data_IF_603461792703
#
_entry.id   IF_603461792703
#
_cell.length_a   1.000
_cell.length_b   1.000
_cell.length_c   1.000
_cell.angle_alpha   90.00
_cell.angle_beta   90.00
_cell.angle_gamma   90.00
#
_symmetry.space_group_name_H-M   'P 1'
#
loop_
_entity.id
_entity.type
_entity.pdbx_description
1 polymer ?
#
# COMPACT_ATOMS: atom_id res chain seq x y z
N UNK A 1 -9.29 -12.48 15.85
CA UNK A 1 -7.97 -11.92 15.66
C UNK A 1 -7.16 -13.38 14.60
N UNK A 2 -7.41 -14.84 15.10
CA UNK A 2 -6.62 -15.38 14.28
C UNK A 2 -7.18 -15.93 13.21
N UNK A 3 -8.01 -15.33 12.35
CA UNK A 3 -8.44 -15.88 11.13
C UNK A 3 -8.57 -14.24 10.42
N UNK A 4 -8.71 -12.93 11.23
CA UNK A 4 -8.56 -11.49 10.55
C UNK A 4 -7.21 -10.99 10.47
N UNK A 5 -6.25 -11.80 11.39
CA UNK A 5 -5.43 -10.84 11.99
C UNK A 5 -5.32 -9.47 13.03
N UNK A 6 -4.31 -9.07 13.19
CA UNK A 6 -4.82 -8.04 13.97
C UNK A 6 -5.37 -6.77 14.00
N UNK A 7 -4.92 -6.06 12.47
CA UNK A 7 -5.27 -5.34 11.41
C UNK A 7 -6.67 -5.74 11.40
N UNK A 8 -7.37 -6.92 10.81
CA UNK A 8 -8.20 -6.91 10.20
C UNK A 8 -9.49 -6.64 11.32
N UNK A 9 -9.14 -7.49 12.32
CA UNK A 9 -10.33 -7.50 13.62
C UNK A 9 -10.02 -6.40 14.21
N UNK A 10 -9.43 -5.15 14.67
CA UNK A 10 -9.73 -3.92 14.83
C UNK A 10 -10.65 -2.68 14.04
N UNK A 11 -10.06 -3.28 12.48
CA UNK A 11 -10.67 -2.23 11.45
C UNK A 11 -12.16 -3.16 11.57
N UNK A 12 -12.49 -4.26 11.85
CA UNK A 12 -14.06 -4.32 11.85
C UNK A 12 -14.13 -3.97 13.15
N UNK A 13 -13.55 -4.07 14.48
CA UNK A 13 -13.81 -3.48 15.53
C UNK A 13 -14.41 -2.18 15.68
N UNK A 14 -13.46 -1.14 14.83
CA UNK A 14 -13.57 -0.09 14.91
C UNK A 14 -14.49 0.48 14.09
N UNK A 15 -14.98 -0.02 12.87
CA UNK A 15 -16.19 0.25 12.44
C UNK A 15 -17.31 -0.01 12.70
N UNK A 16 -17.49 -1.21 13.18
CA UNK A 16 -18.93 -1.57 14.51
C UNK A 16 -18.92 -0.61 15.80
N UNK A 17 -17.51 0.32 16.14
CA UNK A 17 -18.11 1.44 16.59
C UNK A 17 -18.17 2.75 16.53
N UNK A 18 -18.93 2.54 15.18
CA UNK A 18 -19.49 4.15 14.05
C UNK A 18 -18.08 5.14 14.03
N UNK A 19 -16.90 4.73 14.13
CA UNK A 19 -15.80 5.24 13.07
C UNK A 19 -15.59 5.20 11.87
N UNK A 20 -15.08 6.27 11.39
CA UNK A 20 -15.28 6.04 9.86
C UNK A 20 -13.67 5.40 9.16
N UNK A 21 -13.83 4.42 9.55
CA UNK A 21 -12.81 3.62 8.85
C UNK A 21 -12.98 3.68 7.35
N UNK A 22 -11.95 3.85 6.58
CA UNK A 22 -12.04 3.37 5.16
C UNK A 22 -12.62 1.82 4.65
N UNK A 23 -13.47 1.70 4.08
CA UNK A 23 -14.13 0.57 3.46
C UNK A 23 -13.06 -0.34 2.98
N UNK A 24 -13.24 -1.53 2.77
CA UNK A 24 -12.23 -2.63 2.59
C UNK A 24 -12.86 -4.38 3.33
N UNK A 25 -12.10 -5.20 2.82
CA UNK A 25 -12.42 -6.31 3.08
C UNK A 25 -10.65 -7.04 3.34
N UNK A 26 -10.40 -8.18 4.05
CA UNK A 26 -9.77 -9.14 4.97
C UNK A 26 -9.38 -10.29 4.22
N UNK A 27 -8.53 -10.65 3.86
CA UNK A 27 -8.39 -12.13 3.16
C UNK A 27 -7.76 -12.94 4.64
N UNK A 28 -8.55 -13.93 4.49
CA UNK A 28 -8.18 -14.58 6.18
C UNK A 28 -6.55 -15.27 6.49
N UNK A 29 -6.31 -15.58 7.55
CA UNK A 29 -4.62 -16.84 7.84
C UNK A 29 -4.91 -17.79 7.27
N UNK A 30 -6.03 -18.38 7.09
CA UNK A 30 -6.69 -19.36 6.88
C UNK A 30 -6.06 -19.77 4.92
N UNK A 31 -6.43 -18.28 4.61
CA UNK A 31 -6.01 -18.50 3.07
C UNK A 31 -4.58 -18.44 2.71
N UNK A 32 -3.65 -17.62 3.54
CA UNK A 32 -2.07 -17.86 3.52
C UNK A 32 -1.55 -19.08 3.79
N UNK A 33 -1.88 -19.62 4.71
CA UNK A 33 -1.42 -20.85 4.61
C UNK A 33 -2.12 -22.19 3.81
N UNK A 34 -2.82 -21.90 3.26
CA UNK A 34 -3.10 -22.74 1.70
C UNK A 34 -2.32 -22.34 0.60
N UNK A 35 -2.36 -20.76 0.79
CA UNK A 35 -1.02 -20.54 -0.53
C UNK A 35 0.17 -21.28 -0.25
N UNK A 36 0.55 -21.19 0.88
CA UNK A 36 1.98 -21.54 1.49
C UNK A 36 2.45 -22.98 1.53
N UNK A 37 1.45 -23.59 1.17
CA UNK A 37 0.94 -25.01 0.69
C UNK A 37 1.14 -25.57 -0.61
N UNK A 38 0.40 -24.64 -0.95
CA UNK A 38 -0.12 -25.13 -2.87
C UNK A 38 0.88 -23.86 -3.67
N UNK A 39 1.23 -23.24 -3.28
CA UNK A 39 1.60 -21.81 -3.95
C UNK A 39 1.27 -21.18 -4.78
N UNK A 40 0.06 -21.48 -5.01
CA UNK A 40 -1.01 -20.46 -5.93
C UNK A 40 -2.08 -20.43 -5.29
N UNK A 41 -2.91 -19.29 -5.78
CA UNK A 41 -4.17 -18.83 -5.89
C UNK A 41 -5.16 -19.42 -6.12
N UNK A 42 -6.00 -20.18 -5.52
CA UNK A 42 -7.34 -20.82 -6.40
C UNK A 42 -8.03 -20.27 -7.06
N UNK A 43 -9.14 -20.92 -7.91
CA UNK A 43 -10.16 -20.40 -8.16
C UNK A 43 -11.38 -19.37 -7.62
N UNK A 44 -11.61 -19.92 -6.74
CA UNK A 44 -12.57 -19.64 -5.72
C UNK A 44 -11.82 -18.59 -4.66
N UNK A 45 -10.54 -18.37 -4.13
CA UNK A 45 -10.21 -17.08 -3.99
C UNK A 45 -10.66 -15.89 -4.85
N UNK A 46 -10.10 -16.23 -5.53
CA UNK A 46 -10.13 -15.40 -6.95
C UNK A 46 -11.29 -14.89 -7.20
N UNK A 47 -12.07 -15.59 -7.50
CA UNK A 47 -13.98 -15.06 -7.43
C UNK A 47 -14.29 -14.44 -6.54
N UNK A 48 -14.14 -14.62 -5.37
CA UNK A 48 -14.63 -14.14 -3.58
C UNK A 48 -13.86 -12.94 -3.46
N UNK A 49 -12.70 -12.72 -4.11
CA UNK A 49 -11.56 -11.68 -3.84
C UNK A 49 -12.33 -10.19 -4.69
N UNK A 50 -12.58 -10.63 -6.10
CA UNK A 50 -13.56 -9.89 -7.36
C UNK A 50 -14.67 -9.66 -6.88
N UNK A 51 -15.60 -10.69 -6.36
CA UNK A 51 -16.36 -10.48 -5.49
C UNK A 51 -17.06 -9.26 -5.15
N UNK A 52 -15.98 -9.19 -3.66
CA UNK A 52 -16.03 -8.25 -2.34
C UNK A 52 -14.96 -6.77 -3.00
N UNK A 53 -14.10 -6.91 -4.29
CA UNK A 53 -13.74 -5.78 -4.70
C UNK A 53 -14.99 -5.05 -5.30
N UNK A 54 -16.02 -5.79 -6.61
CA UNK A 54 -16.84 -5.28 -6.85
C UNK A 54 -17.93 -4.79 -5.36
N UNK A 55 -17.96 -5.35 -4.51
CA UNK A 55 -18.99 -4.52 -3.04
C UNK A 55 -18.28 -2.91 -2.91
N UNK A 56 -16.67 -3.36 -2.90
CA UNK A 56 -15.93 -1.93 -2.20
C UNK A 56 -16.18 -0.82 -3.96
N UNK A 57 -16.55 -1.63 -4.71
CA UNK A 57 -16.54 -0.19 -6.03
C UNK A 57 -17.68 0.51 -5.46
N UNK A 58 -18.82 -0.46 -5.16
CA UNK A 58 -20.36 0.44 -5.25
C UNK A 58 -20.16 0.72 -4.15
N UNK A 59 -19.93 0.65 -2.79
CA UNK A 59 -19.48 1.36 -1.47
C UNK A 59 -18.50 2.38 -1.40
N UNK A 60 -18.31 2.28 -2.40
CA UNK A 60 -17.01 4.02 -2.04
C UNK A 60 -17.33 4.95 -3.52
N UNK A 61 -18.48 4.51 -4.40
CA UNK A 61 -18.86 4.83 -5.51
C UNK A 61 -17.12 5.25 -6.12
N UNK A 62 -16.61 4.42 -6.63
CA UNK A 62 -15.34 4.53 -7.29
C UNK A 62 -15.53 3.05 -8.35
N UNK A 63 -14.23 3.58 -9.25
CA UNK A 63 -13.74 2.56 -10.13
C UNK A 63 -12.22 1.99 -10.07
N UNK A 64 -12.51 0.45 -9.72
CA UNK A 64 -11.03 -0.03 -9.65
C UNK A 64 -10.33 -0.39 -11.15
N UNK A 65 -11.05 -0.29 -12.02
CA UNK A 65 -10.56 -1.01 -13.53
C UNK A 65 -10.97 0.43 -14.61
N UNK A 66 -11.03 1.83 -14.29
CA UNK A 66 -11.18 2.68 -14.52
C UNK A 66 -12.14 3.02 -15.74
N UNK A 67 -13.03 3.33 -14.62
CA UNK A 67 -14.43 4.09 -15.76
C UNK A 67 -14.25 5.84 -15.41
N UNK A 68 -14.36 6.28 -16.68
CA UNK A 68 -13.86 7.56 -16.97
C UNK A 68 -15.23 8.71 -16.38
N UNK A 69 -15.96 8.10 -15.84
CA UNK A 69 -17.49 9.05 -15.15
C UNK A 69 -17.12 8.52 -13.42
N UNK A 70 -16.06 7.64 -13.11
CA UNK A 70 -16.05 7.82 -11.56
C UNK A 70 -14.61 7.81 -11.52
N UNK A 71 -14.23 8.49 -9.71
CA UNK A 71 -13.13 8.46 -9.51
C UNK A 71 -12.02 6.72 -9.31
N UNK A 72 -10.92 6.89 -9.68
CA UNK A 72 -10.26 6.07 -9.52
C UNK A 72 -10.16 5.37 -8.12
N UNK A 73 -10.76 4.05 -7.80
CA UNK A 73 -10.62 3.45 -6.88
C UNK A 73 -9.34 2.81 -6.61
N UNK A 74 -8.44 3.54 -5.74
CA UNK A 74 -7.07 3.10 -5.49
C UNK A 74 -7.14 1.95 -4.16
N UNK A 75 -5.81 1.22 -4.16
CA UNK A 75 -6.50 0.12 -2.88
C UNK A 75 -4.79 -0.05 -1.90
N UNK A 76 -4.81 -0.45 -0.87
CA UNK A 76 -3.83 -0.57 0.41
C UNK A 76 -3.44 -1.93 0.06
N UNK A 77 -3.04 -2.58 -0.06
CA UNK A 77 -2.43 -4.57 0.23
C UNK A 77 -1.76 -4.53 1.65
N UNK A 78 -2.26 -4.79 2.31
CA UNK A 78 -1.59 -4.89 3.44
C UNK A 78 -1.36 -5.99 4.70
N UNK A 79 -0.07 -6.54 4.91
CA UNK A 79 -0.04 -8.10 5.60
C UNK A 79 -0.51 -7.37 7.42
N UNK A 80 -1.30 -8.91 7.93
CA UNK A 80 -2.15 -8.27 9.28
C UNK A 80 -2.26 -9.84 9.92
N UNK A 81 -0.88 -10.56 10.74
CA UNK A 81 -0.90 -11.32 11.38
C UNK A 81 -1.63 -11.06 12.63
N UNK A 82 -2.35 -12.05 13.22
CA UNK A 82 -2.38 -11.91 14.24
C UNK A 82 -1.51 -11.35 15.88
N UNK A 83 -0.51 -11.72 15.84
CA UNK A 83 0.52 -10.64 16.17
C UNK A 83 1.34 -9.57 15.73
N UNK A 84 1.39 -8.47 16.07
CA UNK A 84 1.69 -7.39 15.42
C UNK A 84 3.74 -7.86 14.75
N UNK A 85 3.64 -7.53 14.07
CA UNK A 85 5.23 -7.90 13.44
C UNK A 85 5.28 -6.40 13.00
N UNK A 86 5.66 -5.44 13.46
CA UNK A 86 5.95 -4.31 13.16
C UNK A 86 7.26 -4.28 12.12
N UNK A 87 6.80 -3.79 10.69
CA UNK A 87 8.25 -3.64 9.80
C UNK A 87 8.33 -5.18 9.43
N UNK A 88 8.14 -6.51 9.54
CA UNK A 88 8.96 -7.16 9.19
C UNK A 88 7.81 -7.84 8.09
N UNK A 89 6.78 -7.14 7.22
CA UNK A 89 5.73 -7.87 6.37
C UNK A 89 5.69 -6.77 5.40
N UNK A 90 5.51 -7.31 4.43
CA UNK A 90 5.16 -6.11 3.47
C UNK A 90 4.08 -5.74 3.00
N UNK A 91 3.72 -4.24 2.66
CA UNK A 91 2.40 -3.43 2.41
C UNK A 91 2.85 -2.51 0.53
N UNK A 92 1.39 -2.66 0.35
CA UNK A 92 1.48 -1.81 -1.45
C UNK A 92 0.45 -0.72 -0.67
N UNK A 93 0.89 0.15 -1.48
CA UNK A 93 -0.19 1.16 -1.34
C UNK A 93 -0.07 1.99 -2.87
N UNK A 94 -1.46 2.56 -2.88
CA UNK A 94 -2.00 2.68 -4.16
C UNK A 94 -1.75 2.14 -5.62
N UNK A 95 -2.54 0.90 -4.80
CA UNK A 95 -2.63 -0.46 -6.11
C UNK A 95 -3.74 0.47 -6.69
N UNK A 96 -3.28 0.06 -8.06
CA UNK A 96 -4.69 -0.02 -9.10
C UNK A 96 -4.24 1.51 -10.02
N UNK A 97 -3.07 1.65 -9.67
CA UNK A 97 -2.12 3.16 -10.88
C UNK A 97 -1.77 2.08 -11.26
N UNK A 98 -2.48 2.72 -12.55
CA UNK A 98 -1.58 2.61 -14.46
C UNK A 98 -1.73 3.82 -15.18
N UNK A 99 -1.61 3.78 -16.25
CA UNK A 99 -1.54 4.90 -17.45
C UNK A 99 -2.35 5.09 -17.71
N UNK A 100 -3.76 4.59 -17.44
CA UNK A 100 -5.29 5.60 -17.67
C UNK A 100 -5.64 5.96 -16.11
N UNK A 101 -5.53 5.10 -15.01
CA UNK A 101 -5.67 5.41 -13.98
C UNK A 101 -5.31 6.90 -13.39
N UNK A 102 -4.16 6.93 -13.58
CA UNK A 102 -3.30 8.02 -13.02
C UNK A 102 -3.62 9.50 -13.74
N UNK A 103 -4.10 9.35 -14.95
CA UNK A 103 -4.97 10.56 -15.90
C UNK A 103 -6.15 10.73 -15.11
N UNK A 104 -6.86 9.71 -14.70
CA UNK A 104 -8.18 10.33 -14.56
C UNK A 104 -8.05 10.52 -12.64
N UNK A 105 -6.92 10.35 -12.00
CA UNK A 105 -6.77 10.25 -10.46
C UNK A 105 -6.46 12.08 -10.97
N UNK A 106 -5.51 12.52 -11.81
CA UNK A 106 -4.76 13.90 -11.94
C UNK A 106 -6.59 14.83 -11.83
N UNK A 107 -7.14 14.40 -13.22
CA UNK A 107 -8.72 15.09 -13.76
C UNK A 107 -9.35 15.50 -12.42
N UNK A 108 -9.57 14.22 -11.79
CA UNK A 108 -10.37 14.42 -10.48
C UNK A 108 -9.93 14.95 -8.98
N UNK A 109 -8.26 15.00 -8.84
CA UNK A 109 -8.44 15.92 -8.20
C UNK A 109 -7.65 17.09 -8.39
N UNK A 110 -7.80 17.61 -9.32
CA UNK A 110 -7.42 18.80 -10.48
C UNK A 110 -5.89 18.86 -9.74
N UNK A 111 -5.03 17.83 -9.61
CA UNK A 111 -3.59 17.95 -8.72
C UNK A 111 -2.96 16.94 -9.96
N UNK A 112 -2.19 16.87 -11.04
CA UNK A 112 -1.58 16.26 -11.48
C UNK A 112 -0.52 15.84 -10.93
N UNK A 113 0.22 16.54 -10.19
CA UNK A 113 1.87 16.34 -9.58
C UNK A 113 1.53 15.43 -8.35
N UNK A 114 0.15 15.21 -7.64
CA UNK A 114 -0.25 14.81 -6.87
C UNK A 114 -0.50 12.61 -7.56
N UNK A 115 -0.93 12.74 -8.50
CA UNK A 115 -1.08 11.86 -9.12
C UNK A 115 0.08 10.92 -9.69
N UNK A 116 1.04 11.99 -10.47
CA UNK A 116 2.18 11.40 -10.90
C UNK A 116 3.23 10.68 -10.01
N UNK A 117 3.22 11.84 -8.70
CA UNK A 117 4.14 11.16 -7.54
C UNK A 117 3.48 9.90 -6.79
N UNK A 118 2.43 9.84 -6.82
CA UNK A 118 1.71 8.69 -6.15
C UNK A 118 1.77 7.37 -7.12
N UNK A 119 1.96 7.74 -8.30
CA UNK A 119 2.31 6.81 -9.44
C UNK A 119 3.62 6.22 -9.69
N UNK A 120 4.46 6.85 -9.28
CA UNK A 120 6.24 6.83 -9.19
C UNK A 120 6.22 5.76 -8.11
N UNK A 121 5.44 6.72 -6.61
CA UNK A 121 6.01 5.74 -5.65
C UNK A 121 5.16 4.27 -5.42
N UNK A 122 4.38 4.56 -6.45
CA UNK A 122 3.44 2.58 -6.66
C UNK A 122 4.42 1.94 -7.34
N UNK A 123 4.65 2.51 -8.20
CA UNK A 123 5.89 1.83 -9.01
C UNK A 123 7.03 1.07 -8.37
N UNK A 124 7.69 1.70 -7.63
CA UNK A 124 8.57 1.61 -6.64
C UNK A 124 8.50 0.76 -5.90
N UNK A 125 7.62 0.75 -5.02
CA UNK A 125 6.55 -0.44 -4.01
C UNK A 125 6.45 -1.12 -4.38
N UNK A 126 5.45 -1.76 -5.33
CA UNK A 126 5.39 -2.84 -6.21
C UNK A 126 5.86 -3.57 -6.52
N UNK A 127 7.40 -2.70 -7.38
CA UNK A 127 8.68 -3.63 -8.07
C UNK A 127 9.35 -3.97 -6.91
N UNK A 128 9.32 -3.29 -5.77
CA UNK A 128 10.26 -3.97 -4.26
C UNK A 128 9.84 -5.07 -3.51
N UNK A 129 8.55 -4.83 -3.76
CA UNK A 129 7.79 -5.76 -2.84
C UNK A 129 7.51 -7.18 -3.74
N UNK A 130 6.88 -7.07 -4.97
CA UNK A 130 6.37 -8.38 -5.60
C UNK A 130 7.25 -8.55 -6.27
N UNK A 131 8.31 -8.09 -7.16
CA UNK A 131 9.60 -8.45 -8.17
C UNK A 131 10.96 -8.25 -7.28
N UNK A 132 10.78 -8.49 -6.08
CA UNK A 132 11.44 -8.42 -5.15
C UNK A 132 13.01 -7.44 -5.60
N UNK A 133 12.86 -6.34 -6.40
CA UNK A 133 13.85 -5.36 -6.91
C UNK A 133 14.35 -4.47 -5.84
N UNK A 134 15.52 -3.94 -5.32
CA UNK A 134 16.16 -3.31 -4.89
C UNK A 134 16.25 -2.35 -4.92
N UNK A 135 15.25 -1.32 -3.82
CA UNK A 135 15.09 -0.40 -3.47
C UNK A 135 16.20 0.68 -4.30
N UNK A 136 17.46 0.43 -3.81
CA UNK A 136 18.39 1.44 -4.20
C UNK A 136 18.27 1.72 -5.72
N UNK A 137 17.60 0.74 -6.73
CA UNK A 137 17.79 0.80 -8.31
C UNK A 137 17.16 1.93 -8.42
N UNK A 138 15.75 1.79 -7.92
CA UNK A 138 14.64 3.32 -8.00
C UNK A 138 15.07 4.75 -7.00
N UNK A 139 15.72 4.79 -6.00
CA UNK A 139 16.54 5.92 -5.73
C UNK A 139 17.67 6.55 -5.78
N UNK A 140 18.68 5.59 -6.53
CA UNK A 140 19.93 5.76 -7.93
C UNK A 140 19.23 7.26 -9.03
N UNK A 141 18.47 6.58 -9.87
CA UNK A 141 17.43 7.03 -10.41
C UNK A 141 16.94 8.40 -10.09
N UNK A 142 15.75 8.70 -8.72
CA UNK A 142 15.33 9.65 -7.92
C UNK A 142 16.80 10.78 -7.97
N UNK A 143 17.88 10.56 -7.20
CA UNK A 143 18.35 11.34 -6.83
C UNK A 143 19.85 11.82 -7.94
N UNK A 144 19.56 11.12 -9.12
CA UNK A 144 20.20 11.44 -10.24
C UNK A 144 19.35 12.79 -10.70
N UNK A 145 18.26 12.76 -10.38
CA UNK A 145 17.34 13.68 -10.94
C UNK A 145 17.88 14.91 -10.32
N UNK A 146 17.38 14.85 -8.86
CA UNK A 146 17.37 15.77 -7.92
C UNK A 146 18.71 16.85 -8.03
N UNK A 147 19.54 15.61 -7.91
CA UNK A 147 21.41 16.67 -8.65
C UNK A 147 21.50 17.51 -10.11
N UNK A 148 21.01 16.79 -10.78
CA UNK A 148 21.07 17.63 -12.21
C UNK A 148 20.40 18.24 -11.85
N UNK A 149 18.81 18.75 -11.53
CA UNK A 149 18.11 19.74 -11.06
C UNK A 149 18.16 20.88 -9.63
N UNK A 150 19.16 20.03 -9.62
CA UNK A 150 19.77 21.56 -7.76
C UNK A 150 18.49 21.14 -6.76
N UNK A 151 17.76 19.98 -6.74
CA UNK A 151 16.63 19.47 -6.08
C UNK A 151 16.85 19.83 -4.59
N UNK A 152 16.32 20.00 -3.66
CA UNK A 152 16.84 19.67 -2.45
C UNK A 152 15.43 18.32 -1.27
N UNK A 153 14.48 18.13 -2.06
CA UNK A 153 13.59 17.48 -1.61
C UNK A 153 12.40 16.87 -2.92
N UNK A 154 11.92 15.51 -2.53
CA UNK A 154 10.88 14.83 -3.38
C UNK A 154 9.79 16.45 -3.67
N UNK A 155 9.34 17.21 -3.26
CA UNK A 155 8.65 18.27 -3.26
C UNK A 155 8.93 19.06 -4.90
N UNK A 156 10.26 19.43 -4.66
CA UNK A 156 10.51 20.18 -5.86
C UNK A 156 10.20 19.15 -7.05
N UNK A 157 10.63 18.04 -7.14
CA UNK A 157 9.87 17.68 -8.86
C UNK A 157 9.01 18.26 -8.90
N UNK A 158 9.27 18.58 -10.89
CA UNK A 158 7.83 18.99 -12.06
C UNK A 158 7.00 17.43 -11.94
N UNK A 159 6.02 17.95 -12.74
CA UNK A 159 5.62 17.07 -13.23
C UNK A 159 6.27 16.25 -14.77
N UNK A 160 7.04 16.56 -14.82
CA UNK A 160 7.48 16.56 -16.70
C UNK A 160 8.72 15.38 -15.58
N UNK A 161 9.38 15.59 -14.08
CA UNK A 161 10.07 14.90 -13.65
C UNK A 161 9.73 13.18 -13.19
N UNK A 162 8.41 13.75 -12.54
CA UNK A 162 7.82 12.63 -12.19
C UNK A 162 7.33 11.88 -13.24
N UNK A 163 6.68 12.28 -14.61
CA UNK A 163 6.68 11.27 -15.96
C UNK A 163 8.20 10.70 -16.24
N UNK A 164 9.32 11.33 -15.94
CA UNK A 164 10.35 11.09 -16.95
C UNK A 164 10.98 9.97 -15.72
N UNK A 165 10.72 10.12 -14.28
CA UNK A 165 11.17 8.60 -13.44
C UNK A 165 9.78 7.73 -13.72
N UNK A 166 8.81 8.10 -13.62
CA UNK A 166 7.83 6.56 -14.11
C UNK A 166 8.40 5.49 -15.44
N UNK A 167 8.69 6.36 -16.15
CA UNK A 167 9.47 5.52 -17.67
C UNK A 167 10.76 4.79 -17.12
N UNK A 168 11.55 5.59 -16.63
CA UNK A 168 12.67 5.21 -15.75
C UNK A 168 12.89 3.93 -14.90
N UNK A 169 11.67 3.88 -13.98
CA UNK A 169 11.29 3.02 -12.99
C UNK A 169 10.84 1.87 -13.82
N UNK A 170 9.84 2.03 -14.82
CA UNK A 170 9.33 0.55 -15.66
C UNK A 170 10.57 -0.13 -16.50
N UNK A 171 11.06 0.70 -16.70
CA UNK A 171 12.11 0.21 -17.46
C UNK A 171 13.31 -0.54 -16.23
N UNK A 172 13.35 -0.23 -15.33
CA UNK A 172 14.16 -0.54 -14.02
C UNK A 172 13.49 -2.30 -13.90
N UNK A 173 12.21 -2.21 -13.84
CA UNK A 173 10.95 -3.63 -13.64
C UNK A 173 11.63 -3.88 -14.93
N UNK A 174 11.24 -3.77 -16.47
CA UNK A 174 11.54 -4.87 -17.39
C UNK A 174 13.05 -4.80 -17.82
N UNK A 175 13.89 -4.64 -17.10
CA UNK A 175 15.30 -5.12 -17.24
C UNK A 175 15.61 -5.91 -16.05
N UNK A 176 14.69 -6.10 -15.14
CA UNK A 176 14.94 -7.33 -13.91
C UNK A 176 13.85 -8.58 -14.58
N UNK A 177 12.28 -8.21 -14.60
CA UNK A 177 11.26 -9.21 -14.89
C UNK A 177 11.62 -9.79 -16.51
N UNK A 178 11.92 -8.99 -17.29
CA UNK A 178 12.00 -9.40 -18.71
C UNK A 178 9.97 -9.45 -19.06
N UNK A 179 9.54 -8.42 -18.58
CA UNK A 179 8.04 -8.37 -19.06
C UNK A 179 8.13 -7.15 -18.58
N UNK A 180 7.29 -6.12 -19.14
CA UNK A 180 6.38 -5.19 -19.08
C UNK A 180 6.14 -4.89 -17.70
N UNK A 181 5.74 -4.06 -16.52
CA UNK A 181 4.89 -3.14 -15.73
C UNK A 181 3.58 -3.49 -15.56
N UNK A 182 3.03 -4.48 -15.21
CA UNK A 182 1.50 -5.20 -15.02
C UNK A 182 0.67 -3.22 -15.28
N UNK A 183 0.01 -3.47 -16.20
CA UNK A 183 -0.99 -2.21 -16.10
C UNK A 183 -2.41 -2.74 -15.90
N UNK A 184 -2.92 -4.01 -15.87
CA UNK A 184 -4.06 -4.50 -15.64
C UNK A 184 -4.41 -4.62 -14.07
N UNK A 185 -5.16 -3.85 -12.91
CA UNK A 185 -5.40 -3.55 -12.09
C UNK A 185 -5.50 -4.87 -11.18
N UNK A 186 -6.40 -5.76 -12.34
CA UNK A 186 -6.87 -6.84 -10.78
C UNK A 186 -5.64 -7.76 -11.31
N UNK A 187 -4.47 -8.20 -12.04
CA UNK A 187 -2.91 -8.28 -12.37
C UNK A 187 -2.62 -8.03 -11.03
N UNK A 188 -2.13 -6.96 -10.90
CA UNK A 188 -1.47 -6.34 -10.13
C UNK A 188 -2.15 -6.47 -8.18
N UNK A 189 -3.43 -6.62 -8.42
CA UNK A 189 -3.92 -7.09 -7.11
C UNK A 189 -3.54 -8.34 -6.55
N UNK A 190 -3.89 -9.23 -7.53
CA UNK A 190 -3.09 -10.71 -7.41
C UNK A 190 -2.01 -11.18 -6.72
N UNK A 191 -1.16 -10.51 -7.68
CA UNK A 191 0.73 -10.07 -7.45
C UNK A 191 0.52 -9.62 -6.07
N UNK A 192 0.31 -9.05 -5.17
CA UNK A 192 0.35 -7.72 -4.65
C UNK A 192 -0.23 -9.19 -2.92
N UNK A 193 -1.50 -9.83 -2.86
CA UNK A 193 -1.75 -10.56 -2.49
C UNK A 193 -1.09 -12.03 -2.34
N UNK A 194 -0.44 -12.16 -3.01
CA UNK A 194 0.63 -13.42 -3.27
C UNK A 194 2.02 -12.76 -3.10
N UNK A 195 2.36 -11.71 -3.14
CA UNK A 195 3.58 -11.12 -2.00
C UNK A 195 3.52 -11.12 -0.71
N UNK A 196 2.46 -10.33 -0.55
CA UNK A 196 2.45 -10.43 0.83
C UNK A 196 1.91 -11.49 1.34
N UNK A 197 1.38 -12.79 1.11
CA UNK A 197 1.20 -13.98 1.82
C UNK A 197 2.58 -14.77 1.86
N UNK A 198 3.54 -14.30 1.07
CA UNK A 198 5.23 -15.11 0.45
C UNK A 198 5.70 -14.50 2.05
N UNK A 199 5.54 -13.12 2.28
CA UNK A 199 6.31 -12.06 3.30
C UNK A 199 6.16 -12.31 4.69
N UNK A 200 5.28 -13.56 5.13
CA UNK A 200 5.05 -14.34 5.85
C UNK A 200 6.64 -15.31 6.28
N UNK A 201 7.24 -15.79 5.21
CA UNK A 201 8.59 -16.85 5.18
C UNK A 201 9.90 -15.70 4.99
N UNK A 202 9.32 -14.29 4.98
CA UNK A 202 11.12 -13.86 4.64
C UNK A 202 11.43 -13.84 5.50
N UNK A 203 13.22 -13.59 5.16
CA UNK A 203 14.10 -13.92 6.68
C UNK A 203 14.28 -13.39 8.17
N UNK A 204 13.67 -11.76 7.58
CA UNK A 204 13.40 -10.81 8.89
C UNK A 204 12.06 -11.24 9.80
N UNK A 205 10.87 -11.56 9.22
CA UNK A 205 9.75 -12.46 10.13
C UNK A 205 10.00 -13.44 10.49
N UNK A 206 11.06 -14.48 9.78
CA UNK A 206 11.39 -15.67 10.65
C UNK A 206 12.05 -15.10 11.68
N UNK A 207 12.81 -14.75 11.38
CA UNK A 207 13.63 -14.06 12.81
C UNK A 207 12.75 -13.56 13.99
N UNK A 208 11.89 -12.89 13.74
CA UNK A 208 11.26 -11.78 14.62
C UNK A 208 10.11 -13.04 14.88
N UNK A 209 9.93 -14.04 14.42
CA UNK A 209 9.00 -15.02 14.90
C UNK A 209 9.64 -15.77 15.60
N UNK A 210 10.38 -16.39 15.86
CA UNK A 210 11.99 -17.22 16.31
C UNK A 210 12.12 -16.48 18.04
N UNK A 211 12.54 -14.89 17.88
CA UNK A 211 12.57 -14.41 19.07
C UNK A 211 11.77 -14.05 19.86
N UNK A 212 10.25 -14.14 19.44
CA UNK A 212 9.08 -13.60 20.21
C UNK A 212 8.27 -14.98 20.47
N UNK A 213 8.71 -16.09 19.69
CA UNK A 213 8.46 -17.47 19.87
C UNK A 213 6.47 -17.54 19.38
N UNK A 214 7.02 -16.87 18.20
CA UNK A 214 5.42 -16.86 17.53
C UNK A 214 5.39 -18.15 16.46
N UNK A 215 4.30 -19.08 16.91
CA UNK A 215 4.22 -19.83 15.64
C UNK A 215 4.44 -19.86 14.10
N UNK A 216 4.94 -20.36 13.66
CA UNK A 216 5.27 -20.24 11.98
C UNK A 216 3.90 -20.78 11.36
N UNK A 217 3.15 -21.40 11.89
CA UNK A 217 1.89 -22.56 11.55
C UNK A 217 0.72 -21.19 10.75
N UNK A 218 0.74 -19.81 11.94
CA UNK A 218 -0.22 -18.95 12.03
C UNK A 218 -0.30 -18.27 10.50
N UNK A 219 0.25 -17.76 9.88
CA UNK A 219 0.01 -17.07 8.65
C UNK A 219 0.18 -15.91 8.85
N UNK A 220 -0.02 -14.67 7.84
CA UNK A 220 -1.06 -13.84 7.74
C UNK A 220 -1.98 -13.38 7.37
N UNK A 221 -3.45 -12.47 7.45
CA UNK A 221 -4.20 -12.08 6.38
C UNK A 221 -3.81 -11.25 5.70
N UNK A 222 -4.74 -11.01 4.59
CA UNK A 222 -4.52 -9.45 3.70
C UNK A 222 -5.43 -8.98 3.75
N UNK A 223 -4.79 -7.02 4.37
CA UNK A 223 -6.31 -6.78 4.40
C UNK A 223 -6.09 -5.38 3.17
N UNK A 224 -7.20 -5.43 2.14
CA UNK A 224 -7.45 -4.67 1.44
C UNK A 224 -7.92 -3.45 1.19
N UNK A 225 -8.22 -2.75 1.48
CA UNK A 225 -8.50 -1.29 1.52
C UNK A 225 -8.36 -0.16 0.47
N UNK A 226 -9.75 0.67 0.62
CA UNK A 226 -9.86 1.57 0.15
C UNK A 226 -8.37 2.77 0.48
N UNK A 227 -7.80 3.54 -0.37
CA UNK A 227 -6.98 4.43 -0.19
C UNK A 227 -7.89 5.76 0.58
N UNK A 228 -7.00 6.45 0.90
CA UNK A 228 -7.37 7.85 1.62
C UNK A 228 -6.05 8.66 1.52
N UNK A 229 -5.80 10.18 1.47
CA UNK A 229 -5.01 10.52 0.80
C UNK A 229 -4.79 11.85 1.87
N UNK A 230 -3.56 12.23 2.89
CA UNK A 230 -2.99 13.32 3.29
C UNK A 230 -2.47 14.24 2.56
N UNK A 231 -2.07 13.54 1.37
CA UNK A 231 -1.18 14.89 0.08
C UNK A 231 -1.70 15.42 -0.82
N UNK A 232 -2.97 15.27 -1.02
CA UNK A 232 -3.60 15.96 -2.30
C UNK A 232 -3.39 17.35 -2.20
N UNK A 233 -3.29 18.42 -1.24
CA UNK A 233 -2.56 19.49 -1.31
C UNK A 233 -2.54 20.15 0.39
N UNK A 234 -2.85 21.34 -0.27
CA UNK A 234 -2.65 22.12 1.01
C UNK A 234 -3.68 22.07 2.65
N UNK A 235 -5.20 21.32 2.04
CA UNK A 235 -6.47 21.20 2.71
C UNK A 235 -5.96 19.77 3.45
N UNK A 236 -5.29 19.30 2.95
CA UNK A 236 -4.92 17.44 3.65
C UNK A 236 -4.03 17.49 4.90
N UNK A 237 -4.01 16.45 5.18
CA UNK A 237 -3.33 15.96 6.06
C UNK A 237 -3.08 14.78 6.88
N UNK A 238 -2.56 14.29 7.76
CA UNK A 238 -2.39 12.52 8.03
C UNK A 238 -1.41 13.29 9.71
N UNK A 239 -2.18 12.07 10.50
CA UNK A 239 -1.30 12.12 11.65
C UNK A 239 -1.62 10.89 12.23
N UNK A 240 -0.61 10.77 13.83
CA UNK A 240 -0.81 9.82 14.34
C UNK A 240 -1.15 10.78 15.63
N UNK A 241 -2.70 10.02 16.42
CA UNK A 241 -2.82 10.41 17.92
C UNK A 241 -2.87 9.19 18.76
N UNK A 242 -2.56 9.36 19.71
CA UNK A 242 -2.84 8.62 20.87
C UNK A 242 -3.30 8.78 21.82
N UNK A 243 -4.34 7.82 22.98
CA UNK A 243 -5.20 7.90 23.13
C UNK A 243 -4.95 8.57 24.90
N UNK A 244 -3.73 8.31 24.98
CA UNK A 244 -2.36 8.23 26.13
C UNK A 244 -1.34 8.65 25.86
N UNK A 245 -0.61 9.25 26.42
CA UNK A 245 0.96 10.30 26.64
C UNK A 245 1.66 9.05 26.72
N UNK A 246 2.38 8.91 25.35
CA UNK A 246 3.37 7.32 25.74
C UNK A 246 4.62 7.90 26.09
N UNK A 247 5.30 9.60 26.42
CA UNK A 247 6.06 9.59 27.07
C UNK A 247 6.24 9.39 28.92
N UNK A 248 4.80 9.52 29.21
CA UNK A 248 4.39 9.89 30.59
C UNK A 248 3.84 8.83 31.36
N UNK A 249 2.78 8.44 30.17
CA UNK A 249 1.34 7.76 30.58
C UNK A 249 0.58 8.23 31.10
N UNK A 250 0.09 9.86 30.97
CA UNK A 250 -0.69 10.61 31.57
C UNK A 250 -1.92 10.34 30.52
N UNK A 251 -3.14 10.18 31.07
CA UNK A 251 -4.63 10.10 30.50
C UNK A 251 -5.21 11.49 29.61
N UNK A 252 -3.85 11.69 28.45
CA UNK A 252 -4.44 12.62 27.73
C UNK A 252 -4.00 12.47 26.36
N UNK A 253 -4.46 13.22 25.31
CA UNK A 253 -4.38 12.64 23.92
C UNK A 253 -3.08 13.72 23.84
N UNK A 254 -2.02 12.58 22.91
CA UNK A 254 -1.07 13.29 22.71
C UNK A 254 -0.88 12.63 20.98
N UNK A 255 -0.37 13.81 20.32
CA UNK A 255 0.02 13.15 18.70
C UNK A 255 0.46 14.50 18.27
N UNK A 256 0.83 14.20 16.66
CA UNK A 256 0.84 14.50 15.59
C UNK A 256 0.77 14.76 14.46
N UNK A 257 0.64 15.99 13.35
CA UNK A 257 0.38 16.10 12.73
C UNK A 257 0.89 16.43 11.51
N UNK A 258 1.16 16.36 9.84
CA UNK A 258 1.62 16.71 9.16
C UNK A 258 0.68 17.17 7.98
N UNK A 259 0.66 18.60 7.54
CA UNK A 259 0.01 19.19 6.25
C UNK A 259 0.48 18.26 4.95
N UNK A 260 0.06 18.20 4.06
CA UNK A 260 -0.11 17.50 3.23
C UNK A 260 0.94 16.68 2.66
N UNK A 261 0.88 15.19 3.44
CA UNK A 261 1.89 14.45 4.21
C UNK A 261 0.89 13.37 3.90
N UNK A 262 1.66 12.63 3.33
CA UNK A 262 1.08 10.79 4.01
C UNK A 262 1.29 9.82 5.07
N UNK A 263 0.66 9.00 5.33
CA UNK A 263 0.53 8.23 6.60
C UNK A 263 2.39 7.58 6.61
N UNK A 264 2.74 7.48 5.32
CA UNK A 264 4.27 7.40 5.19
C UNK A 264 5.25 8.46 6.16
N UNK A 265 5.16 9.36 5.35
CA UNK A 265 5.75 10.39 5.61
C UNK A 265 6.18 10.96 7.02
N UNK A 266 4.63 10.53 7.79
CA UNK A 266 4.50 10.60 9.28
C UNK A 266 5.09 10.34 9.92
N UNK A 267 5.16 8.37 9.74
CA UNK A 267 5.55 7.32 10.19
C UNK A 267 7.24 7.26 10.06
N UNK A 268 7.81 7.48 8.87
CA UNK A 268 9.05 7.72 8.72
C UNK A 268 9.93 9.14 8.97
N UNK A 269 9.43 9.93 9.72
CA UNK A 269 10.08 11.13 10.05
C UNK A 269 10.23 12.05 8.68
N UNK A 270 10.22 11.73 7.98
CA UNK A 270 10.56 11.82 6.39
C UNK A 270 10.36 13.88 6.73
N UNK A 271 9.86 14.57 7.16
CA UNK A 271 9.44 15.71 7.48
C UNK A 271 8.95 16.72 8.76
#
# INVERSE_FOLDING_TARGET
>A
KDILGGKGANLAEMTSLGLNVPPGFTISTTACRKYLEDNVLWLELKETVLSNLRLLELKTEKSFLGNRNLQPLLLSVRSGAPNSMPGMMDTILNLGLNDTSVKLMADFTSNERFAYDSYRRFIEMFSNVVAEIPRIEFEKQLESVKIEKNYNSDSDLTISDLKLLIEKYKKIYFDFEKTEFPEDPTRQLFLAVEAVFRSWNNPRAITYRNLHKISHDIGTAVNIQSMVFGNMGKTSGTGVLFSRNPINGNDELFGEYLMNAQGEDVVAGIR
#
